data_IF_941923945809
#
_entry.id   IF_941923945809
#
_cell.length_a   1.000
_cell.length_b   1.000
_cell.length_c   1.000
_cell.angle_alpha   90.00
_cell.angle_beta   90.00
_cell.angle_gamma   90.00
#
_symmetry.space_group_name_H-M   'P 1'
#
loop_
_entity.id
_entity.type
_entity.pdbx_description
1 polymer ?
#
# COMPACT_ATOMS: atom_id res chain seq x y z
N UNK A 1 -9.75 20.89 -12.74
CA UNK A 1 -9.74 20.58 -11.71
C UNK A 1 -7.99 20.35 -11.47
N UNK A 2 -7.31 21.17 -10.40
CA UNK A 2 -5.70 20.70 -10.27
C UNK A 2 -5.55 19.50 -9.34
N UNK A 3 -4.69 18.53 -9.30
CA UNK A 3 -4.03 17.59 -7.97
C UNK A 3 -2.33 17.94 -8.02
N UNK A 4 -1.93 17.72 -7.13
CA UNK A 4 -0.66 17.81 -6.97
C UNK A 4 -0.26 15.73 -6.99
N UNK A 5 0.06 15.90 -8.38
CA UNK A 5 0.61 14.32 -8.65
C UNK A 5 1.79 13.83 -8.09
N UNK A 6 2.27 13.01 -8.09
CA UNK A 6 3.47 11.93 -7.93
C UNK A 6 3.59 11.02 -8.64
N UNK A 7 3.84 11.15 -9.91
CA UNK A 7 3.90 10.45 -11.19
C UNK A 7 5.14 9.38 -10.76
N UNK A 8 5.18 7.96 -11.64
CA UNK A 8 6.11 7.39 -11.88
C UNK A 8 6.02 7.44 -13.18
N UNK A 9 6.98 6.95 -13.77
CA UNK A 9 7.11 7.02 -15.72
C UNK A 9 7.95 5.44 -15.57
N UNK A 10 6.76 4.36 -16.32
CA UNK A 10 7.70 2.98 -16.63
C UNK A 10 6.20 2.84 -17.44
N UNK A 11 6.56 1.45 -18.91
CA UNK A 11 5.54 1.69 -19.52
C UNK A 11 4.43 0.40 -19.29
N UNK A 12 4.58 -0.62 -17.66
CA UNK A 12 3.84 -1.59 -17.78
C UNK A 12 3.39 -1.67 -16.52
N UNK A 13 3.57 -0.90 -15.53
CA UNK A 13 3.32 -0.78 -13.97
C UNK A 13 3.60 0.75 -13.57
N UNK A 14 2.70 0.87 -12.56
CA UNK A 14 2.79 2.12 -11.95
C UNK A 14 1.23 2.20 -10.94
N UNK A 15 2.03 3.09 -9.76
CA UNK A 15 1.51 3.37 -8.34
C UNK A 15 1.27 4.98 -8.17
N UNK A 16 0.43 5.82 -7.89
CA UNK A 16 0.15 7.00 -7.43
C UNK A 16 -0.30 6.99 -6.39
N UNK A 17 -0.15 8.44 -5.61
CA UNK A 17 -0.86 8.82 -4.33
C UNK A 17 -1.46 10.80 -4.78
N UNK A 18 -2.52 10.67 -4.92
CA UNK A 18 -3.26 11.66 -5.01
C UNK A 18 -3.75 12.75 -4.37
N UNK A 19 -2.79 13.87 -3.79
CA UNK A 19 -3.84 14.55 -2.26
C UNK A 19 -4.15 15.91 -3.00
N UNK A 20 -5.38 15.91 -2.47
CA UNK A 20 -6.39 17.12 -2.97
C UNK A 20 -5.41 18.25 -2.48
N UNK A 21 -5.42 19.25 -3.14
CA UNK A 21 -4.90 20.61 -3.36
C UNK A 21 -5.60 21.35 -1.86
N UNK A 22 -6.84 20.94 -1.34
CA UNK A 22 -8.11 21.93 -0.30
C UNK A 22 -7.34 21.12 0.70
N UNK A 23 -6.62 20.00 1.33
CA UNK A 23 -5.98 19.43 2.23
C UNK A 23 -4.18 19.96 2.27
N UNK A 24 -4.45 20.59 3.55
CA UNK A 24 -2.71 21.14 4.06
C UNK A 24 -1.87 19.93 4.11
N UNK A 25 -1.20 19.33 3.32
CA UNK A 25 -0.41 18.61 3.29
C UNK A 25 1.25 18.86 2.81
N UNK A 26 2.07 18.82 3.69
CA UNK A 26 3.71 19.03 3.48
C UNK A 26 3.96 17.86 3.38
N UNK A 27 4.84 17.61 2.31
CA UNK A 27 5.10 16.37 2.01
C UNK A 27 6.66 16.29 2.36
N UNK A 28 7.55 15.52 3.44
CA UNK A 28 8.82 15.73 3.83
C UNK A 28 9.29 14.48 3.29
N UNK A 29 8.83 13.74 2.55
CA UNK A 29 9.97 12.62 1.81
C UNK A 29 9.16 11.74 0.94
N UNK A 30 9.33 11.65 -0.78
CA UNK A 30 8.93 10.43 -1.08
C UNK A 30 10.05 9.59 -1.69
N UNK A 31 9.56 8.12 -1.39
CA UNK A 31 10.43 7.39 -1.77
C UNK A 31 9.19 6.62 -2.90
N UNK A 32 10.02 6.10 -3.84
CA UNK A 32 9.64 5.33 -5.19
C UNK A 32 10.77 3.99 -5.90
N UNK A 33 10.11 3.04 -6.00
CA UNK A 33 10.88 2.28 -6.85
C UNK A 33 10.57 2.27 -8.19
N UNK A 34 12.10 1.97 -9.02
CA UNK A 34 12.42 1.65 -10.75
C UNK A 34 11.15 0.97 -10.84
N UNK A 35 11.04 0.17 -10.20
CA UNK A 35 9.95 -0.99 -10.76
C UNK A 35 8.59 -0.95 -10.70
N UNK A 36 8.39 0.50 -9.76
CA UNK A 36 7.22 1.14 -10.09
C UNK A 36 6.12 0.13 -9.22
N UNK A 37 6.23 -0.30 -8.28
CA UNK A 37 5.54 -1.37 -7.41
C UNK A 37 4.92 -0.78 -6.11
N UNK A 38 5.72 0.03 -5.31
CA UNK A 38 5.40 1.24 -4.50
C UNK A 38 5.48 2.35 -4.60
N UNK A 39 5.01 3.69 -3.63
CA UNK A 39 5.27 4.64 -3.37
C UNK A 39 4.74 5.07 -2.23
N UNK A 40 6.16 6.20 -1.29
CA UNK A 40 5.73 5.74 0.21
C UNK A 40 5.90 7.12 -0.26
N UNK A 41 5.02 8.21 0.83
CA UNK A 41 4.61 9.59 1.02
C UNK A 41 5.01 9.59 2.59
N UNK A 42 5.74 10.38 3.01
CA UNK A 42 5.79 10.91 4.15
C UNK A 42 5.39 12.12 4.59
N UNK A 43 4.56 12.63 4.74
CA UNK A 43 4.19 14.05 4.88
C UNK A 43 3.36 14.48 6.54
N UNK A 44 2.92 15.86 6.90
CA UNK A 44 2.69 16.29 7.94
C UNK A 44 1.33 17.49 7.61
N UNK A 45 -0.09 16.16 7.41
CA UNK A 45 -1.12 16.71 7.78
C UNK A 45 -1.21 17.18 8.85
N UNK A 46 -1.85 18.50 9.32
CA UNK A 46 -2.41 19.16 10.49
C UNK A 46 -1.14 18.80 12.45
N UNK A 47 -0.16 19.29 11.28
CA UNK A 47 1.10 19.36 12.51
C UNK A 47 0.90 17.69 12.98
N UNK A 48 0.89 16.66 12.28
CA UNK A 48 0.54 15.23 12.73
C UNK A 48 1.70 14.10 11.49
N UNK A 49 3.16 13.84 11.62
CA UNK A 49 3.40 13.37 10.50
C UNK A 49 3.05 12.06 10.27
N UNK A 50 2.99 11.88 9.04
CA UNK A 50 1.75 10.37 8.76
C UNK A 50 2.82 9.79 7.38
N UNK A 51 2.77 8.47 7.07
CA UNK A 51 3.59 7.60 5.94
C UNK A 51 2.14 7.37 5.38
N UNK A 52 2.41 7.23 3.77
CA UNK A 52 1.24 6.52 2.93
C UNK A 52 1.74 5.78 2.36
N UNK A 53 1.59 4.72 2.25
CA UNK A 53 2.03 3.53 1.47
C UNK A 53 0.76 3.03 0.36
N UNK A 54 1.44 3.33 -0.73
CA UNK A 54 0.51 2.54 -1.78
C UNK A 54 1.45 1.70 -2.82
N UNK A 55 0.84 0.23 -2.50
CA UNK A 55 1.44 -1.39 -3.33
C UNK A 55 0.86 -1.42 -4.13
N UNK A 56 1.56 -2.08 -5.50
CA UNK A 56 0.99 -2.87 -6.38
C UNK A 56 2.21 -4.01 -6.55
N UNK A 57 2.00 -5.50 -5.78
CA UNK A 57 2.58 -6.29 -5.22
C UNK A 57 2.75 -7.39 -6.43
N UNK A 58 3.91 -7.70 -6.46
CA UNK A 58 3.65 -9.00 -7.49
C UNK A 58 2.76 -10.12 -6.88
N UNK A 59 2.36 -11.66 -7.74
CA UNK A 59 1.80 -12.42 -7.42
C UNK A 59 2.59 -13.42 -6.22
N UNK A 60 3.57 -13.13 -6.08
CA UNK A 60 4.87 -13.85 -5.38
C UNK A 60 4.97 -13.15 -4.09
N UNK A 61 4.05 -12.04 -3.65
CA UNK A 61 4.26 -10.89 -2.93
C UNK A 61 5.53 -10.86 -1.54
N UNK A 62 6.30 -9.65 -1.32
CA UNK A 62 6.73 -8.95 -0.18
C UNK A 62 5.97 -7.52 0.06
N UNK A 63 6.20 -7.37 1.14
CA UNK A 63 6.06 -6.09 1.63
C UNK A 63 6.99 -5.08 2.34
N UNK A 64 7.23 -3.79 2.27
CA UNK A 64 7.90 -3.29 2.94
C UNK A 64 7.97 -1.69 3.54
N UNK A 65 8.23 -1.31 4.82
CA UNK A 65 8.18 -0.37 5.58
C UNK A 65 7.13 -0.30 6.79
N UNK A 66 7.33 0.93 7.53
CA UNK A 66 6.14 1.09 8.56
C UNK A 66 5.65 2.46 8.45
N UNK A 67 4.17 1.43 8.02
CA UNK A 67 2.83 2.51 7.51
C UNK A 67 2.31 3.17 8.21
N UNK A 68 1.50 4.56 8.16
CA UNK A 68 0.47 4.74 9.30
C UNK A 68 -0.78 3.80 8.39
N UNK A 69 -0.68 4.03 6.69
CA UNK A 69 -1.77 3.98 5.59
C UNK A 69 -1.25 3.52 4.81
N UNK A 70 -1.37 1.84 4.73
CA UNK A 70 -1.01 1.17 3.72
C UNK A 70 -2.30 0.64 2.89
N UNK A 71 -2.31 0.83 1.35
CA UNK A 71 -3.07 0.45 0.55
C UNK A 71 -2.51 0.04 -0.88
N UNK A 72 -3.31 -0.32 -1.87
CA UNK A 72 -3.44 -0.76 -3.05
C UNK A 72 -3.52 -2.28 -3.32
N UNK A 73 -3.38 -2.69 -4.81
CA UNK A 73 -3.09 -4.02 -4.96
C UNK A 73 -1.82 -4.94 -4.54
N UNK A 74 -2.42 -5.42 -3.35
CA UNK A 74 -1.20 -6.34 -2.41
C UNK A 74 -2.29 -8.00 -3.24
N UNK A 75 -2.18 -8.06 -4.53
CA UNK A 75 -2.31 -9.30 -5.03
C UNK A 75 -2.21 -10.59 -3.51
N UNK A 76 -3.10 -10.57 -2.27
CA UNK A 76 -3.10 -11.17 -1.41
C UNK A 76 -4.79 -11.28 -1.29
N UNK A 77 -4.97 -12.52 -0.53
CA UNK A 77 -6.09 -12.63 0.41
C UNK A 77 -6.16 -13.07 1.58
N UNK A 78 -6.44 -11.99 2.79
CA UNK A 78 -6.20 -11.93 4.21
C UNK A 78 -7.00 -12.78 4.91
N UNK A 79 -7.83 -13.04 4.43
CA UNK A 79 -9.15 -14.41 4.58
C UNK A 79 -9.67 -15.02 3.78
N UNK A 80 -8.92 -16.54 3.30
CA UNK A 80 -9.93 -17.29 2.18
C UNK A 80 -11.15 -17.41 2.09
N UNK A 81 -11.54 -17.46 3.46
CA UNK A 81 -13.14 -17.54 3.63
C UNK A 81 -13.83 -16.44 3.88
N UNK A 82 -13.20 -15.29 3.41
CA UNK A 82 -14.62 -14.31 3.89
C UNK A 82 -14.19 -13.14 2.00
N UNK A 83 -12.79 -13.05 1.83
CA UNK A 83 -11.99 -12.42 1.06
C UNK A 83 -12.94 -12.73 -0.64
N UNK A 84 -12.64 -14.68 -0.32
CA UNK A 84 -13.03 -14.68 -2.00
C UNK A 84 -14.76 -15.68 -2.39
N UNK A 85 -14.87 -15.06 -3.35
CA UNK A 85 -16.42 -15.74 -4.01
C UNK A 85 -15.96 -17.01 -4.30
N UNK A 86 -14.99 -17.49 -4.29
CA UNK A 86 -14.98 -18.80 -4.59
C UNK A 86 -14.33 -19.95 -3.60
N UNK A 87 -13.95 -20.94 -3.92
CA UNK A 87 -12.95 -22.00 -3.14
C UNK A 87 -11.83 -21.50 -2.83
N UNK A 88 -11.18 -21.58 -1.63
CA UNK A 88 -9.82 -21.06 -1.46
C UNK A 88 -8.86 -21.87 -2.62
N UNK A 89 -7.83 -21.58 -3.09
CA UNK A 89 -6.95 -22.02 -3.73
C UNK A 89 -5.93 -22.52 -2.54
N UNK A 90 -4.89 -23.60 -2.68
CA UNK A 90 -4.08 -23.84 -2.05
C UNK A 90 -3.08 -23.09 -1.70
N UNK A 91 -2.59 -21.91 -2.03
CA UNK A 91 -1.26 -20.99 -1.97
C UNK A 91 -2.01 -20.42 -0.95
N UNK A 92 -3.71 -20.22 -0.49
CA UNK A 92 -4.19 -19.36 -0.12
C UNK A 92 -3.89 -18.88 1.65
N UNK A 93 -3.31 -20.00 2.21
CA UNK A 93 -3.49 -20.55 3.59
C UNK A 93 -1.68 -20.09 4.16
N UNK A 94 -1.13 -20.30 3.42
CA UNK A 94 0.12 -19.88 3.70
C UNK A 94 0.51 -18.10 3.63
N UNK A 95 -0.32 -17.85 2.23
CA UNK A 95 -0.37 -16.07 1.87
C UNK A 95 -0.72 -15.19 2.83
N UNK A 96 -1.83 -15.84 3.82
CA UNK A 96 -2.89 -15.41 4.51
C UNK A 96 -2.18 -15.54 5.99
N UNK A 97 -1.34 -16.38 5.88
CA UNK A 97 -0.62 -16.48 7.28
C UNK A 97 0.48 -15.72 7.33
N UNK A 98 1.54 -15.38 6.51
CA UNK A 98 2.47 -14.27 6.03
C UNK A 98 1.84 -13.06 6.23
N UNK A 99 0.85 -12.87 5.48
CA UNK A 99 0.30 -11.41 5.60
C UNK A 99 -0.35 -11.47 7.34
N UNK A 100 -0.93 -11.65 8.05
CA UNK A 100 -1.21 -11.87 9.28
C UNK A 100 0.11 -11.60 10.30
N UNK A 101 1.16 -12.09 10.09
CA UNK A 101 2.03 -12.20 11.00
C UNK A 101 3.02 -10.76 10.47
N UNK A 102 2.79 -10.38 9.13
CA UNK A 102 3.40 -9.21 8.79
C UNK A 102 2.35 -7.81 9.52
N UNK A 103 1.30 -8.25 9.25
CA UNK A 103 0.60 -6.94 9.95
C UNK A 103 0.61 -6.75 11.47
N UNK A 104 0.38 -7.85 12.09
CA UNK A 104 1.38 -8.34 13.80
C UNK A 104 2.73 -7.36 13.94
N UNK A 105 3.71 -7.88 13.11
CA UNK A 105 4.87 -7.12 12.95
C UNK A 105 4.70 -5.69 12.85
N UNK A 106 4.21 -5.39 12.25
CA UNK A 106 4.23 -3.62 11.44
C UNK A 106 3.00 -3.19 12.59
N UNK A 107 2.65 -3.92 13.01
CA UNK A 107 1.35 -3.32 14.01
C UNK A 107 0.41 -2.52 13.48
N UNK A 108 -0.32 -3.07 12.32
CA UNK A 108 -1.10 -2.20 11.41
C UNK A 108 -2.69 -3.58 11.47
N UNK A 109 -3.45 -2.87 11.17
CA UNK A 109 -5.04 -3.94 11.14
C UNK A 109 -5.51 -4.06 9.36
N UNK A 110 -5.97 -4.63 8.89
CA UNK A 110 -6.88 -4.52 8.02
C UNK A 110 -8.34 -3.73 8.30
N UNK A 111 -8.69 -2.49 7.92
CA UNK A 111 -9.46 -1.34 8.71
C UNK A 111 -11.44 -1.84 8.28
N UNK A 112 -11.01 -2.68 6.87
CA UNK A 112 -12.20 -3.21 6.42
C UNK A 112 -12.61 -4.30 6.71
#
# INVERSE_FOLDING_TARGET
MEREIFPWIGASRGTSILISKKKSFHYTDVIANNSSRYIIVSGIPQHRKITLINIYAPNSGQLVGDPILLGGDMNLVNNPLLDRSSRPLPADAALSTALDELQRLLRVTDVW
#
